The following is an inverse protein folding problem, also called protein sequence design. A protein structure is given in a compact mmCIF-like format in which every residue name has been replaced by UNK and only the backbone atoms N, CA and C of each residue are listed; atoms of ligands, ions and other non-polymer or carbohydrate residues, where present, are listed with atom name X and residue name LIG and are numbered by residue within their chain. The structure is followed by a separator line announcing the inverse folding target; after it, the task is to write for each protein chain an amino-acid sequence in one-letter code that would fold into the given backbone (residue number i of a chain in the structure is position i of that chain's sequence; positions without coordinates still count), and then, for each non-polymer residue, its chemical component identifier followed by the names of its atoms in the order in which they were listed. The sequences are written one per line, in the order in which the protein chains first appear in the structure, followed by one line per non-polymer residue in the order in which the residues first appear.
data_IF_108080464008
#
_entry.id   IF_108080464008
#
_cell.length_a   1.000
_cell.length_b   1.000
_cell.length_c   1.000
_cell.angle_alpha   90.00
_cell.angle_beta   90.00
_cell.angle_gamma   90.00
#
_symmetry.space_group_name_H-M   'P 1'
#
loop_
_entity.id
_entity.type
_entity.pdbx_description
1 polymer ?
#
# COMPACT_ATOMS: atom_id res chain seq x y z
N UNK A 1 4.22 -20.93 -4.31
CA UNK A 1 5.02 -19.69 -4.21
C UNK A 1 3.96 -18.71 -4.67
N UNK A 2 3.74 -17.28 -3.52
CA UNK A 2 3.26 -16.51 -3.54
C UNK A 2 4.36 -15.16 -3.75
N UNK A 3 3.99 -14.59 -5.42
CA UNK A 3 4.59 -13.59 -5.96
C UNK A 3 4.40 -11.95 -5.06
N UNK A 4 5.34 -11.25 -4.32
CA UNK A 4 4.67 -9.75 -4.22
C UNK A 4 5.99 -9.14 -4.66
N UNK A 5 5.12 -7.88 -5.66
CA UNK A 5 5.71 -6.47 -6.29
C UNK A 5 6.43 -6.18 -5.23
N UNK A 6 7.25 -5.28 -4.94
CA UNK A 6 7.88 -3.83 -4.41
C UNK A 6 8.26 -3.17 -5.08
N UNK A 7 7.83 -1.75 -4.51
CA UNK A 7 7.96 -0.78 -5.14
C UNK A 7 9.86 -0.15 -5.03
N UNK A 8 10.73 0.02 -5.61
CA UNK A 8 12.34 -0.19 -5.46
C UNK A 8 12.41 1.31 -4.52
N UNK A 9 11.52 2.25 -4.71
CA UNK A 9 12.06 3.66 -3.74
C UNK A 9 11.30 3.74 -2.55
N UNK A 10 10.51 2.54 -1.93
CA UNK A 10 9.26 2.44 -0.97
C UNK A 10 10.07 1.75 0.12
N UNK A 11 11.19 0.64 -0.19
CA UNK A 11 11.34 -0.57 0.68
C UNK A 11 12.84 -0.34 0.84
N UNK A 12 13.12 -0.68 2.41
CA UNK A 12 14.49 -0.67 3.09
C UNK A 12 14.38 -2.20 2.67
N UNK A 13 15.27 -2.80 1.84
CA UNK A 13 15.39 -4.11 1.38
C UNK A 13 15.73 -4.99 2.49
N UNK A 14 16.32 -4.10 3.48
CA UNK A 14 17.19 -5.28 4.26
C UNK A 14 16.09 -5.60 5.71
N UNK A 15 14.86 -4.97 5.29
CA UNK A 15 13.75 -5.43 6.86
C UNK A 15 13.14 -6.15 6.13
N UNK A 16 12.70 -5.94 4.94
CA UNK A 16 11.77 -7.31 4.27
C UNK A 16 12.26 -8.71 3.67
N UNK A 17 13.24 -8.73 3.57
CA UNK A 17 14.32 -9.87 2.84
C UNK A 17 13.89 -11.43 3.97
N UNK A 18 13.87 -11.30 5.11
CA UNK A 18 14.05 -12.59 6.27
C UNK A 18 12.91 -12.74 5.97
N UNK A 19 11.60 -12.05 6.03
CA UNK A 19 10.30 -12.39 5.78
C UNK A 19 10.02 -13.17 4.68
N UNK A 20 10.43 -12.53 3.62
CA UNK A 20 10.66 -12.84 1.74
C UNK A 20 10.67 -14.26 2.31
N UNK A 21 12.06 -14.53 2.22
CA UNK A 21 12.60 -15.69 2.33
C UNK A 21 12.16 -17.09 3.19
N UNK A 22 11.34 -16.85 4.54
CA UNK A 22 11.13 -17.94 5.44
C UNK A 22 9.56 -17.97 5.17
N UNK A 23 9.09 -17.48 4.09
CA UNK A 23 7.46 -17.77 4.31
C UNK A 23 7.10 -18.37 2.05
N UNK A 24 8.01 -18.65 1.63
CA UNK A 24 8.24 -19.42 0.12
C UNK A 24 7.61 -17.96 -0.49
N UNK A 25 8.24 -16.65 -0.60
CA UNK A 25 7.31 -15.43 -0.66
C UNK A 25 8.50 -14.87 -2.12
N UNK A 26 8.43 -14.84 -2.85
CA UNK A 26 9.06 -14.39 -4.08
C UNK A 26 8.77 -12.76 -4.28
N UNK A 27 10.12 -12.23 -3.80
CA UNK A 27 9.98 -10.65 -3.58
C UNK A 27 10.32 -9.61 -4.82
N UNK A 28 9.42 -9.56 -6.37
CA UNK A 28 10.26 -8.68 -7.41
C UNK A 28 10.12 -7.13 -7.42
N UNK A 29 11.05 -6.50 -7.18
CA UNK A 29 11.41 -5.23 -7.39
C UNK A 29 11.12 -4.69 -8.93
N UNK A 30 9.95 -3.98 -8.68
CA UNK A 30 9.27 -2.86 -9.79
C UNK A 30 9.92 -2.28 -10.82
N UNK A 31 10.80 -2.92 -11.47
CA UNK A 31 11.18 -1.62 -12.97
C UNK A 31 9.88 -2.19 -13.95
N UNK A 32 9.88 -0.62 -14.61
CA UNK A 32 8.74 -0.18 -15.03
C UNK A 32 7.92 -1.42 -15.87
N UNK A 33 6.15 -1.98 -15.76
CA UNK A 33 5.60 -1.62 -16.46
C UNK A 33 4.18 -2.36 -15.97
N UNK A 34 3.01 -1.86 -15.72
CA UNK A 34 1.70 -2.35 -15.30
C UNK A 34 1.38 -4.03 -14.86
N UNK A 35 1.16 -3.75 -13.36
CA UNK A 35 0.29 -4.66 -12.52
C UNK A 35 0.47 -4.13 -10.82
N UNK A 36 -0.79 -3.52 -10.22
CA UNK A 36 -2.07 -3.87 -10.31
C UNK A 36 -2.72 -2.55 -9.65
N UNK A 37 -3.55 -1.80 -10.23
CA UNK A 37 -4.11 -1.00 -9.22
C UNK A 37 -4.75 -1.33 -7.76
N UNK A 38 -5.61 -2.87 -8.01
CA UNK A 38 -5.59 -3.74 -7.10
C UNK A 38 -4.46 -3.88 -5.90
N UNK A 39 -3.43 -3.80 -6.34
CA UNK A 39 -1.93 -4.35 -5.55
C UNK A 39 -2.20 -2.88 -4.56
N UNK A 40 -2.13 -1.75 -5.12
CA UNK A 40 -2.01 -0.41 -4.40
C UNK A 40 -2.69 -0.29 -3.72
N UNK A 41 -4.02 -0.44 -4.27
CA UNK A 41 -5.71 -0.58 -2.99
C UNK A 41 -5.22 -1.10 -2.09
N UNK A 42 -5.21 -2.50 -2.56
CA UNK A 42 -4.78 -3.77 -1.36
C UNK A 42 -3.46 -3.61 -0.02
N UNK A 43 -2.85 -2.53 -0.47
CA UNK A 43 -1.33 -1.95 0.79
C UNK A 43 -1.96 -0.49 1.35
N UNK A 44 -2.81 -0.03 0.17
CA UNK A 44 -2.90 1.33 0.89
C UNK A 44 -3.99 0.95 2.05
N UNK A 45 -3.17 1.78 3.03
CA UNK A 45 -3.64 2.16 4.87
C UNK A 45 -5.24 2.32 4.87
N UNK A 46 -6.46 1.87 5.19
CA UNK A 46 -7.66 2.18 5.26
C UNK A 46 -7.92 2.98 7.03
N UNK A 47 -8.58 4.25 6.75
CA UNK A 47 -8.59 4.89 8.19
C UNK A 47 -9.29 4.18 9.26
N UNK A 48 -10.28 3.24 9.28
CA UNK A 48 -10.74 2.46 9.95
C UNK A 48 -9.85 1.76 10.46
N UNK A 49 -8.91 1.06 9.86
CA UNK A 49 -7.98 0.15 10.58
C UNK A 49 -6.96 0.65 10.66
N UNK A 50 -6.07 1.82 10.54
CA UNK A 50 -5.51 2.88 11.30
C UNK A 50 -6.09 2.95 13.05
N UNK A 51 -7.56 3.72 12.91
CA UNK A 51 -7.91 3.88 13.85
C UNK A 51 -8.07 2.72 14.95
N UNK A 52 -8.43 1.20 14.60
CA UNK A 52 -8.17 0.17 14.93
C UNK A 52 -7.06 -0.09 15.89
N UNK A 53 -5.79 -0.08 14.78
CA UNK A 53 -4.36 -0.13 15.22
C UNK A 53 -3.66 0.92 16.66
N UNK A 54 -4.46 1.99 16.22
CA UNK A 54 -4.05 3.27 17.36
C UNK A 54 -4.99 2.74 18.09
N UNK A 55 -5.94 2.71 18.60
CA UNK A 55 -6.55 2.17 19.74
C UNK A 55 -6.49 1.40 20.22
N UNK A 56 -5.42 0.14 19.55
CA UNK A 56 -5.56 -1.20 20.21
C UNK A 56 -3.50 -0.97 20.90
N UNK A 57 -2.77 -0.45 19.88
CA UNK A 57 -1.53 -0.25 20.77
C UNK A 57 -1.47 1.11 21.45
N UNK A 58 -2.38 2.07 22.07
CA UNK A 58 -2.99 3.16 22.89
C UNK A 58 -3.03 2.54 24.30
N UNK A 59 -4.16 1.75 24.08
CA UNK A 59 -4.36 0.98 25.68
C UNK A 59 -3.28 -0.07 26.24
N UNK A 60 -2.74 -0.45 24.42
CA UNK A 60 -1.53 -1.38 25.86
C UNK A 60 -0.46 -0.86 25.69
N UNK A 61 -0.10 0.30 25.62
CA UNK A 61 0.57 1.29 26.02
C UNK A 61 0.53 2.15 27.44
N UNK A 62 -0.72 2.30 27.92
CA UNK A 62 -1.38 3.09 29.39
C UNK A 62 -1.01 1.84 30.28
N UNK A 63 -1.29 0.49 29.71
CA UNK A 63 -0.80 -0.87 30.39
C UNK A 63 0.89 -1.22 30.73
N UNK A 64 1.70 -0.42 30.02
CA UNK A 64 3.24 -0.72 29.71
C UNK A 64 3.55 -1.25 28.73
N UNK A 65 3.00 -1.20 27.76
CA UNK A 65 3.56 -2.53 26.38
C UNK A 65 3.72 -1.22 25.27
N UNK A 66 5.24 -0.98 25.59
CA UNK A 66 5.87 -0.03 24.26
C UNK A 66 6.71 -0.67 23.46
N UNK A 67 6.62 -2.09 23.37
CA UNK A 67 7.94 -3.17 22.24
C UNK A 67 5.95 -4.03 21.50
N UNK A 68 6.59 -3.79 20.42
CA UNK A 68 5.76 -4.28 19.76
C UNK A 68 6.44 -5.17 18.54
N UNK A 69 6.04 -6.67 18.17
CA UNK A 69 6.30 -7.17 17.25
C UNK A 69 5.37 -6.98 15.88
N UNK A 70 5.26 -7.11 14.40
CA UNK A 70 4.33 -6.95 13.47
C UNK A 70 3.65 -7.96 13.16
N UNK A 71 4.22 -9.17 13.51
CA UNK A 71 3.81 -10.18 13.05
C UNK A 71 2.37 -10.82 14.60
N UNK A 72 3.00 -10.14 15.25
CA UNK A 72 1.90 -10.56 16.22
C UNK A 72 0.75 -9.36 16.11
N UNK A 73 1.12 -8.57 15.66
CA UNK A 73 -0.20 -7.45 16.00
C UNK A 73 -0.99 -7.81 14.71
N UNK A 74 -0.40 -8.15 13.37
CA UNK A 74 -1.00 -8.62 12.10
C UNK A 74 -1.88 -9.72 12.54
N UNK A 75 -1.58 -10.56 13.60
CA UNK A 75 -2.49 -11.89 13.84
C UNK A 75 -3.56 -11.53 14.95
N UNK A 76 -3.22 -10.47 16.24
CA UNK A 76 -4.25 -9.61 17.01
C UNK A 76 -5.17 -9.07 16.05
N UNK A 77 -4.87 -8.43 15.27
CA UNK A 77 -5.75 -7.36 14.49
C UNK A 77 -6.38 -7.56 12.96
N UNK A 78 -5.65 -8.99 12.71
CA UNK A 78 -6.40 -9.20 11.15
C UNK A 78 -5.72 -8.46 10.13
N UNK A 79 -5.14 -7.55 10.07
CA UNK A 79 -4.65 -6.58 9.49
C UNK A 79 -3.33 -7.33 8.55
N UNK A 80 -2.65 -7.62 7.20
CA UNK A 80 -1.76 -7.85 6.89
C UNK A 80 -0.45 -7.38 6.76
N UNK A 81 0.48 -7.62 7.21
CA UNK A 81 1.81 -7.08 7.64
C UNK A 81 1.88 -5.93 6.94
N UNK A 82 2.27 -5.93 5.14
CA UNK A 82 2.94 -4.96 4.94
C UNK A 82 1.72 -3.69 5.01
N UNK A 83 0.60 -4.05 5.15
CA UNK A 83 -0.54 -2.46 5.57
C UNK A 83 -0.13 -2.17 6.98
N UNK A 84 0.01 -3.04 7.64
CA UNK A 84 0.34 -2.94 9.15
C UNK A 84 2.09 -1.95 9.24
N UNK A 85 2.36 -2.10 8.17
CA UNK A 85 4.20 -1.18 8.26
C UNK A 85 3.47 0.03 7.53
N UNK A 86 2.95 0.31 6.63
CA UNK A 86 2.60 1.75 6.28
C UNK A 86 1.94 2.54 7.29
N UNK A 87 0.58 1.54 7.77
CA UNK A 87 -0.03 2.15 8.76
C UNK A 87 1.16 2.70 10.16
N UNK A 88 2.12 2.11 10.37
CA UNK A 88 3.43 2.66 11.73
C UNK A 88 4.13 3.54 11.25
N UNK A 89 4.42 3.19 9.57
CA UNK A 89 5.00 4.13 8.96
C UNK A 89 4.39 5.44 8.83
N UNK A 90 2.86 6.00 8.80
CA UNK A 90 2.43 6.91 8.75
C UNK A 90 2.20 7.57 10.16
N UNK A 91 1.98 6.56 10.73
CA UNK A 91 1.99 7.49 12.22
C UNK A 91 3.29 7.95 12.79
N UNK A 92 4.74 7.26 12.41
CA UNK A 92 5.91 8.05 12.45
C UNK A 92 5.82 9.69 11.61
N UNK A 93 5.67 9.35 10.09
CA UNK A 93 5.42 10.69 10.13
C UNK A 93 4.65 11.48 10.17
N UNK A 94 3.67 11.64 10.55
CA UNK A 94 2.82 12.32 11.23
C UNK A 94 2.67 12.38 12.90
N UNK A 95 4.17 12.27 13.71
CA UNK A 95 4.33 12.42 14.92
C UNK A 95 3.48 11.79 15.49
N UNK A 96 2.68 10.98 15.33
CA UNK A 96 1.83 10.51 16.76
C UNK A 96 2.78 9.60 17.47
N UNK A 97 3.32 8.64 17.01
CA UNK A 97 4.10 7.67 17.58
C UNK A 97 5.36 8.09 17.32
N UNK A 98 6.91 7.69 17.70
CA UNK A 98 7.80 7.29 17.39
C UNK A 98 8.36 6.08 17.97
N UNK A 99 8.56 5.36 16.73
CA UNK A 99 9.13 4.35 16.49
C UNK A 99 10.90 3.70 16.30
N UNK A 100 11.72 2.77 17.03
CA UNK A 100 13.07 2.14 16.39
C UNK A 100 12.90 0.86 16.44
N UNK A 101 13.22 0.25 15.44
CA UNK A 101 13.52 -1.26 14.99
C UNK A 101 14.07 -1.62 16.41
N UNK A 102 14.28 -3.00 16.70
CA UNK A 102 15.24 -3.57 17.75
C UNK A 102 15.82 -4.35 16.83
N UNK A 103 17.44 -5.37 17.53
CA UNK A 103 18.10 -6.09 16.74
C UNK A 103 16.97 -7.78 17.06
N UNK A 104 16.32 -7.77 17.41
CA UNK A 104 15.42 -8.86 17.69
C UNK A 104 13.72 -8.78 16.67
N UNK A 105 13.86 -7.78 15.86
CA UNK A 105 12.63 -7.75 15.22
C UNK A 105 11.36 -6.66 15.44
N UNK A 106 11.42 -6.74 16.76
CA UNK A 106 10.45 -5.68 17.30
C UNK A 106 10.60 -4.15 17.54
N UNK A 107 9.33 -3.53 17.06
CA UNK A 107 9.27 -1.88 17.08
C UNK A 107 9.54 -1.38 18.68
N UNK A 108 10.11 -0.85 19.14
CA UNK A 108 9.94 0.30 20.24
C UNK A 108 9.34 1.29 19.88
N UNK A 109 8.20 1.53 20.34
CA UNK A 109 6.94 2.64 20.04
C UNK A 109 6.68 3.46 21.28
N UNK A 110 6.82 4.78 21.10
CA UNK A 110 6.28 5.53 21.96
C UNK A 110 5.37 6.74 21.40
N UNK A 111 4.16 6.79 22.49
CA UNK A 111 3.40 7.60 21.58
C UNK A 111 3.67 9.08 22.37
N UNK A 112 3.49 10.11 21.33
CA UNK A 112 3.88 11.22 21.38
C UNK A 112 2.41 12.15 22.09
N UNK A 113 2.43 13.26 22.69
CA UNK A 113 1.24 14.30 23.08
C UNK A 113 1.50 15.10 21.53
N UNK A 114 0.19 15.28 21.04
CA UNK A 114 -0.14 15.21 19.91
C UNK A 114 -1.42 16.12 19.29
N UNK A 115 -1.47 17.06 18.81
CA UNK A 115 -2.90 17.73 18.34
C UNK A 115 -3.15 16.65 16.76
N UNK A 116 -4.43 17.22 17.17
CA UNK A 116 -5.46 16.25 16.12
C UNK A 116 -4.28 16.38 14.58
N UNK A 117 -3.93 15.51 14.27
CA UNK A 117 -3.45 15.32 12.88
C UNK A 117 -4.50 15.34 11.69
N UNK A 118 -4.39 15.31 10.62
CA UNK A 118 -4.75 15.26 8.89
C UNK A 118 -3.79 13.70 8.60
N UNK A 119 -4.59 12.98 8.35
CA UNK A 119 -3.75 11.39 7.45
C UNK A 119 -3.30 11.72 6.38
N UNK A 120 -3.88 12.87 5.23
CA UNK A 120 -3.29 13.21 4.34
C UNK A 120 -2.11 13.97 4.36
N UNK A 121 -1.45 14.91 5.55
CA UNK A 121 -0.38 15.04 5.62
C UNK A 121 1.06 14.17 5.38
N UNK A 122 0.83 13.08 6.21
CA UNK A 122 1.70 11.74 5.34
C UNK A 122 2.02 11.71 4.47
N UNK A 123 3.30 12.41 4.16
CA UNK A 123 4.38 11.84 2.67
C UNK A 123 4.06 10.23 1.78
N UNK A 124 3.42 9.67 2.87
CA UNK A 124 2.96 8.19 2.66
C UNK A 124 1.53 7.80 1.78
N UNK A 125 0.67 8.64 2.41
CA UNK A 125 -0.91 9.02 2.07
C UNK A 125 -0.53 9.64 0.68
N UNK A 126 0.07 11.05 0.64
CA UNK A 126 -0.12 11.15 -0.21
C UNK A 126 0.82 10.96 -1.43
N UNK A 127 1.68 10.03 -1.50
CA UNK A 127 2.59 9.07 -2.26
C UNK A 127 1.57 8.01 -2.86
N UNK A 128 0.52 7.21 -2.31
CA UNK A 128 -0.10 6.21 -2.52
C UNK A 128 -1.43 7.37 -3.18
N UNK A 129 -1.91 7.91 -3.08
CA UNK A 129 -2.77 8.97 -4.22
C UNK A 129 -2.34 9.47 -5.31
N UNK A 130 -0.69 9.27 -5.49
CA UNK A 130 -0.34 9.96 -6.47
C UNK A 130 0.02 8.65 -7.67
N UNK A 131 0.80 7.36 -6.94
CA UNK A 131 0.51 6.46 -7.52
C UNK A 131 -0.79 6.04 -7.99
N UNK A 132 -1.84 6.04 -7.09
CA UNK A 132 -3.72 5.68 -7.49
C UNK A 132 -3.64 6.80 -8.37
N UNK A 133 -3.36 7.60 -8.78
CA UNK A 133 -4.03 8.23 -9.55
C UNK A 133 -3.10 8.54 -11.09
N UNK A 134 -2.06 8.17 -10.92
CA UNK A 134 -1.12 7.78 -12.08
C UNK A 134 -1.53 6.48 -12.89
N UNK A 135 -1.63 5.38 -11.96
CA UNK A 135 -2.17 4.33 -12.52
C UNK A 135 -3.64 4.19 -13.43
N UNK A 136 -4.93 5.50 -12.36
CA UNK A 136 -5.59 5.29 -13.32
C UNK A 136 -5.50 5.92 -14.67
N UNK A 137 -4.96 7.20 -14.37
CA UNK A 137 -4.64 7.96 -15.75
C UNK A 137 -4.24 6.67 -17.05
N UNK A 138 -3.38 6.35 -16.64
CA UNK A 138 -2.72 5.58 -17.56
C UNK A 138 -3.28 4.30 -18.02
N UNK A 139 -4.45 3.61 -17.35
CA UNK A 139 -5.15 2.68 -17.49
C UNK A 139 -6.52 3.09 -18.23
N UNK A 140 -6.47 4.58 -17.70
CA UNK A 140 -7.73 5.36 -19.41
C UNK A 140 -7.16 5.05 -20.51
N UNK A 141 -5.84 5.55 -20.79
CA UNK A 141 -5.00 5.72 -21.84
C UNK A 141 -5.26 4.40 -22.92
N UNK A 142 -4.90 3.37 -21.81
CA UNK A 142 -4.79 2.38 -22.44
C UNK A 142 -6.19 1.88 -23.21
N UNK A 143 -7.27 2.33 -22.18
CA UNK A 143 -8.37 1.66 -22.93
C UNK A 143 -9.20 2.56 -23.87
N UNK A 144 -8.71 3.50 -23.85
CA UNK A 144 -9.07 4.62 -24.92
C UNK A 144 -8.58 3.98 -26.19
N UNK A 145 -6.96 3.44 -26.50
CA UNK A 145 -6.46 2.95 -27.05
C UNK A 145 -6.82 1.91 -27.42
N UNK A 146 -7.61 0.71 -26.76
CA UNK A 146 -7.97 -0.22 -27.18
C UNK A 146 -9.24 -0.19 -27.85
N UNK A 147 -10.40 0.99 -27.49
CA UNK A 147 -11.46 1.07 -28.18
C UNK A 147 -11.65 1.86 -29.26
N UNK A 148 -10.08 2.23 -29.24
CA UNK A 148 -10.22 2.78 -30.98
C UNK A 148 -9.48 1.71 -31.99
N UNK A 149 -8.72 0.54 -31.41
CA UNK A 149 -8.49 -0.13 -32.30
C UNK A 149 -9.74 -1.02 -32.56
N UNK A 150 -10.98 -1.36 -31.59
CA UNK A 150 -11.77 -2.41 -31.35
C UNK A 150 -12.78 -1.54 -32.34
N UNK A 151 -13.02 -0.42 -32.42
CA UNK A 151 -14.22 0.65 -32.68
C UNK A 151 -13.68 1.13 -34.21
N UNK A 152 -12.56 0.76 -35.06
CA UNK A 152 -12.30 1.11 -36.01
C UNK A 152 -12.46 0.47 -36.97
N UNK A 153 -13.44 -1.04 -36.98
CA UNK A 153 -13.76 -1.91 -37.94
C UNK A 153 -15.29 -2.08 -38.39
N UNK A 154 -16.17 -1.24 -37.95
CA UNK A 154 -17.73 -1.43 -37.83
C UNK A 154 -18.62 -0.74 -39.00
N UNK A 155 -17.68 0.35 -39.55
CA UNK A 155 -18.49 1.23 -40.43
C UNK A 155 -18.17 1.04 -41.90
N UNK A 156 -17.56 0.88 -42.35
CA UNK A 156 -16.78 0.50 -43.73
C UNK A 156 -17.72 -0.20 -44.73
N UNK A 157 -19.38 -1.15 -43.84
CA UNK A 157 -20.58 -2.23 -44.53
C UNK A 157 -21.46 -1.49 -44.53
N UNK A 158 -22.01 -0.41 -44.25
CA UNK A 158 -23.13 0.82 -44.69
C UNK A 158 -23.31 1.60 -45.85
N UNK A 159 -22.11 1.80 -46.50
CA UNK A 159 -22.13 2.60 -47.52
C UNK A 159 -22.06 2.10 -49.43
N UNK A 160 -22.56 0.95 -49.26
CA UNK A 160 -23.06 -0.47 -50.93
C UNK A 160 -24.19 -0.92 -50.65
N UNK A 161 -25.21 -0.10 -50.63
CA UNK A 161 -26.44 -0.25 -50.94
C UNK A 161 -27.23 0.83 -51.56
N UNK A 162 -26.63 1.49 -51.85
CA UNK A 162 -27.40 2.89 -52.05
C UNK A 162 -26.74 3.73 -53.67
N UNK A 163 -26.93 2.29 -54.56
CA UNK A 163 -26.57 2.40 -56.19
C UNK A 163 -27.01 1.78 -57.21
N UNK A 164 -28.46 0.99 -57.04
CA UNK A 164 -29.03 0.92 -58.08
C UNK A 164 -30.52 0.82 -57.98
#
# INVERSE_FOLDING_TARGET
IREIYLLDSFVQYGMIKEVCQNHDILCHACIPSYEDVQFIDSIKPKREEMVKIYLHMRNEYIRGKNKWSLEKLSEETSIGLLRLYYIMKIFDELSIISCASLDDGDLLVKFNRTDKKDISDSPSMKMFEKLHNRLCFINKIFNDYMDKQIGGTTDEHKRKDQSN
#
